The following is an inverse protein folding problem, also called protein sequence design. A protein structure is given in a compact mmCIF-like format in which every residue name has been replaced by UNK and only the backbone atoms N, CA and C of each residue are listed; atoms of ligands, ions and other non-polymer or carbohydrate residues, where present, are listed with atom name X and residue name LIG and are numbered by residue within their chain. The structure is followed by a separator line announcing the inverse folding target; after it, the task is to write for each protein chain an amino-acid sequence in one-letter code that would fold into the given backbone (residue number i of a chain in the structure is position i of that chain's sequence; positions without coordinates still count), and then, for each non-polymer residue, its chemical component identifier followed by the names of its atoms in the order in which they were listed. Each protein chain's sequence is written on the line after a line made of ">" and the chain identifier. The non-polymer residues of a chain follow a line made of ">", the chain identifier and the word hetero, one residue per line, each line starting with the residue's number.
data_IF_625163287792
#
_entry.id   IF_625163287792
#
_cell.length_a   1.000
_cell.length_b   1.000
_cell.length_c   1.000
_cell.angle_alpha   90.00
_cell.angle_beta   90.00
_cell.angle_gamma   90.00
#
_symmetry.space_group_name_H-M   'P 1'
#
loop_
_entity.id
_entity.type
_entity.pdbx_description
1 polymer ?
#
# COMPACT_ATOMS: atom_id res chain seq x y z
N UNK A 1 -14.12 -16.21 -3.95
CA UNK A 1 -12.98 -16.10 -3.71
C UNK A 1 -12.02 -16.54 -5.09
N UNK A 2 -12.99 -17.50 -5.99
CA UNK A 2 -12.01 -17.69 -7.69
C UNK A 2 -11.86 -16.26 -8.44
N UNK A 3 -13.07 -15.25 -8.40
CA UNK A 3 -12.89 -13.92 -8.66
C UNK A 3 -11.62 -13.05 -8.61
N UNK A 4 -11.17 -12.86 -6.74
CA UNK A 4 -10.44 -12.41 -6.54
C UNK A 4 -9.03 -13.17 -6.42
N UNK A 5 -8.47 -14.41 -6.49
CA UNK A 5 -7.17 -15.02 -7.05
C UNK A 5 -7.08 -14.99 -8.64
N UNK A 6 -7.79 -14.42 -9.39
CA UNK A 6 -7.79 -14.01 -10.66
C UNK A 6 -7.40 -13.03 -10.83
N UNK A 7 -7.85 -11.74 -10.12
CA UNK A 7 -7.40 -10.59 -10.18
C UNK A 7 -6.03 -10.46 -9.29
N UNK A 8 -5.34 -10.68 -8.36
CA UNK A 8 -4.51 -11.33 -8.06
C UNK A 8 -3.55 -11.54 -9.05
N UNK A 9 -3.64 -12.46 -9.40
CA UNK A 9 -2.67 -13.27 -10.47
C UNK A 9 -2.62 -11.77 -12.01
N UNK A 10 -3.58 -11.54 -12.37
CA UNK A 10 -3.62 -10.34 -13.27
C UNK A 10 -2.75 -9.20 -12.71
N UNK A 11 -2.83 -8.76 -11.56
CA UNK A 11 -1.90 -7.82 -10.79
C UNK A 11 -0.12 -8.19 -11.14
N UNK A 12 -0.17 -9.56 -10.57
CA UNK A 12 1.40 -9.83 -10.94
C UNK A 12 1.68 -10.16 -11.81
N UNK A 13 0.80 -10.63 -12.94
CA UNK A 13 1.31 -10.42 -14.08
C UNK A 13 1.54 -9.47 -14.89
N UNK A 14 0.69 -8.26 -14.92
CA UNK A 14 1.04 -6.58 -15.38
C UNK A 14 2.34 -6.04 -14.35
N UNK A 15 2.48 -6.54 -13.35
CA UNK A 15 3.82 -5.67 -12.55
C UNK A 15 5.04 -6.73 -13.29
N UNK A 16 4.90 -8.04 -13.71
CA UNK A 16 5.98 -8.72 -14.43
C UNK A 16 5.96 -8.27 -15.79
N UNK A 17 5.52 -7.66 -16.19
CA UNK A 17 5.36 -6.94 -17.81
C UNK A 17 5.81 -5.41 -17.71
N UNK A 18 5.85 -5.11 -16.52
CA UNK A 18 6.71 -3.82 -16.64
C UNK A 18 8.35 -3.85 -16.59
N UNK A 19 8.84 -2.37 -17.09
CA UNK A 19 10.36 -2.23 -17.17
C UNK A 19 10.80 -2.27 -15.69
N UNK A 20 12.24 -2.42 -15.71
CA UNK A 20 12.86 -2.66 -14.50
C UNK A 20 12.45 -1.85 -13.67
N UNK A 21 12.72 -0.17 -14.65
CA UNK A 21 12.50 1.00 -13.52
C UNK A 21 11.28 0.79 -12.71
N UNK A 22 10.36 0.47 -13.87
CA UNK A 22 8.76 0.92 -13.57
C UNK A 22 8.44 -0.37 -11.70
N UNK A 23 8.98 -1.37 -12.29
CA UNK A 23 8.63 -2.20 -11.31
C UNK A 23 9.93 -2.11 -10.23
N UNK A 24 10.70 -1.43 -10.08
CA UNK A 24 11.57 -0.88 -9.05
C UNK A 24 10.86 0.22 -8.01
N UNK A 25 10.20 1.16 -8.91
CA UNK A 25 9.31 2.33 -8.29
C UNK A 25 8.05 1.67 -7.73
N UNK A 26 7.71 0.65 -8.00
CA UNK A 26 6.34 -0.20 -7.65
C UNK A 26 6.89 -0.84 -6.36
N UNK A 27 7.83 -1.86 -6.18
CA UNK A 27 8.04 -2.17 -5.25
C UNK A 27 8.53 -1.21 -4.04
N UNK A 28 9.16 0.03 -4.56
CA UNK A 28 9.50 1.00 -3.01
C UNK A 28 8.58 1.63 -2.49
N UNK A 29 7.56 1.87 -3.52
CA UNK A 29 6.04 2.35 -3.28
C UNK A 29 4.84 1.53 -2.77
N UNK A 30 5.16 0.60 -2.41
CA UNK A 30 4.44 -0.51 -2.41
C UNK A 30 5.26 -0.58 -0.46
N UNK A 31 6.71 -0.63 -0.58
CA UNK A 31 7.34 -0.76 1.07
C UNK A 31 7.35 0.51 1.40
N UNK A 32 7.01 1.38 1.17
CA UNK A 32 6.49 2.91 1.85
C UNK A 32 4.83 2.96 2.22
N UNK A 33 4.00 2.38 1.10
CA UNK A 33 2.53 2.22 1.67
C UNK A 33 2.39 1.07 3.34
N UNK A 34 2.92 -0.41 2.92
CA UNK A 34 3.62 -1.22 3.90
C UNK A 34 3.82 -0.59 5.06
N UNK A 35 4.90 0.12 5.35
CA UNK A 35 5.64 0.41 6.10
C UNK A 35 5.29 1.50 7.00
N UNK A 36 4.74 2.82 6.38
CA UNK A 36 3.87 3.78 6.53
C UNK A 36 2.04 3.73 7.37
N UNK A 37 1.46 2.62 6.56
CA UNK A 37 0.28 2.03 6.79
C UNK A 37 0.57 1.39 8.14
N UNK A 38 1.59 0.38 8.23
CA UNK A 38 2.09 -0.87 9.43
C UNK A 38 1.82 0.36 10.75
N UNK A 39 2.88 1.46 10.92
CA UNK A 39 3.22 2.32 11.72
C UNK A 39 1.77 3.10 12.31
N UNK A 40 1.05 3.53 11.07
CA UNK A 40 0.25 4.02 11.78
C UNK A 40 -0.83 3.56 12.61
N UNK A 41 -0.95 2.24 11.49
CA UNK A 41 -2.29 0.93 12.41
C UNK A 41 -1.42 0.52 13.92
N UNK A 42 -0.38 0.28 14.05
CA UNK A 42 0.53 0.07 14.95
C UNK A 42 0.14 1.07 16.36
N UNK A 43 0.04 2.40 15.55
CA UNK A 43 0.13 3.98 16.77
C UNK A 43 -1.35 3.51 17.19
N UNK A 44 -2.48 3.64 16.33
CA UNK A 44 -3.75 3.66 16.78
C UNK A 44 -4.03 2.11 17.82
N UNK A 45 -3.29 0.85 17.52
CA UNK A 45 -3.85 -0.09 18.47
C UNK A 45 -3.38 0.52 19.92
N UNK A 46 -2.13 0.94 19.83
CA UNK A 46 -1.55 1.74 21.05
C UNK A 46 -2.88 2.73 21.72
N UNK A 47 -3.55 3.78 20.75
CA UNK A 47 -4.42 4.53 21.26
C UNK A 47 -5.89 3.81 21.06
N UNK A 48 -5.90 2.66 20.78
CA UNK A 48 -7.11 1.88 21.40
C UNK A 48 -7.63 1.30 22.60
N UNK A 49 -5.54 0.66 22.88
CA UNK A 49 -5.39 0.67 24.13
C UNK A 49 -5.90 1.87 25.60
N UNK A 50 -6.02 2.95 25.28
CA UNK A 50 -6.08 4.52 25.91
C UNK A 50 -7.25 4.60 25.82
N UNK A 51 -8.23 4.18 24.82
CA UNK A 51 -9.66 4.30 25.18
C UNK A 51 -10.24 4.86 24.03
N UNK A 52 -9.60 5.25 22.96
CA UNK A 52 -10.01 6.18 21.17
C UNK A 52 -10.93 4.89 20.95
N UNK A 53 -12.22 5.24 20.50
CA UNK A 53 -13.05 4.65 19.55
C UNK A 53 -12.76 3.46 18.76
N UNK A 54 -12.81 2.54 18.24
CA UNK A 54 -12.79 1.52 17.53
C UNK A 54 -13.32 1.68 15.99
N UNK A 55 -12.10 2.12 15.46
CA UNK A 55 -12.07 2.40 14.04
C UNK A 55 -11.92 1.37 13.00
N UNK A 56 -13.11 0.94 12.25
CA UNK A 56 -13.19 0.13 11.46
C UNK A 56 -11.79 -0.05 10.25
N UNK A 57 -12.02 -1.33 10.63
CA UNK A 57 -10.30 -1.67 9.63
C UNK A 57 -11.13 -1.65 8.13
N UNK A 58 -11.92 -1.19 7.22
CA UNK A 58 -12.35 -0.82 6.17
C UNK A 58 -11.53 1.02 5.89
N UNK A 59 -11.03 1.62 6.97
CA UNK A 59 -9.98 2.38 7.08
C UNK A 59 -8.59 2.32 6.75
N UNK A 60 -8.24 1.47 6.81
CA UNK A 60 -6.67 1.10 6.64
C UNK A 60 -6.83 0.91 5.27
N UNK A 61 -7.85 0.58 4.70
CA UNK A 61 -7.34 0.27 3.35
C UNK A 61 -7.48 1.67 2.42
N UNK A 62 -8.25 2.43 2.04
CA UNK A 62 -7.60 3.91 1.85
C UNK A 62 -7.06 4.52 2.46
N UNK A 63 -6.24 4.61 3.42
CA UNK A 63 -4.86 4.70 4.21
C UNK A 63 -3.94 4.34 3.16
N UNK A 64 -4.16 2.74 3.17
CA UNK A 64 -2.74 2.01 2.47
C UNK A 64 -2.82 2.76 0.93
N UNK A 65 -3.91 2.55 0.06
CA UNK A 65 -4.13 3.22 -1.31
C UNK A 65 -3.36 4.79 -1.53
N UNK A 66 -3.28 5.53 -0.33
CA UNK A 66 -3.27 6.80 -0.27
C UNK A 66 -1.25 7.11 0.06
N UNK A 67 -0.77 6.11 1.22
CA UNK A 67 0.79 5.91 0.96
C UNK A 67 1.09 5.33 -0.52
N UNK A 68 0.67 4.39 -0.56
CA UNK A 68 1.28 4.07 -2.58
C UNK A 68 0.88 5.03 -3.21
N UNK A 69 -0.10 5.66 -3.43
CA UNK A 69 -0.01 6.51 -4.59
C UNK A 69 0.82 8.16 -4.05
N UNK A 70 1.34 8.20 -3.03
CA UNK A 70 2.59 9.19 -2.52
C UNK A 70 3.60 8.29 -2.88
N UNK A 71 3.50 6.98 -2.63
CA UNK A 71 5.34 6.35 -3.17
C UNK A 71 5.33 6.41 -4.39
N UNK A 72 4.49 5.94 -5.44
CA UNK A 72 4.58 6.32 -6.70
C UNK A 72 4.50 7.71 -7.24
N UNK A 73 4.08 8.12 -6.53
CA UNK A 73 4.53 9.49 -7.14
C UNK A 73 5.86 10.62 -7.07
N UNK A 74 6.32 10.18 -5.93
CA UNK A 74 7.52 10.44 -5.04
C UNK A 74 8.20 10.17 -6.06
N UNK A 75 8.43 8.83 -6.79
CA UNK A 75 9.46 7.96 -7.52
C UNK A 75 8.99 8.20 -9.16
N UNK A 76 7.87 8.51 -9.48
CA UNK A 76 7.55 9.16 -10.78
C UNK A 76 8.02 10.78 -11.02
N UNK A 77 7.99 11.52 -9.85
CA UNK A 77 9.08 12.58 -9.89
C UNK A 77 10.62 12.30 -9.74
N UNK A 78 11.18 11.31 -9.27
CA UNK A 78 12.62 11.07 -9.44
C UNK A 78 13.30 10.81 -10.45
N UNK A 79 12.53 10.30 -11.29
CA UNK A 79 12.59 9.18 -12.76
C UNK A 79 12.30 9.81 -14.10
N UNK A 80 11.96 11.63 -13.39
CA UNK A 80 12.13 12.74 -14.59
C UNK A 80 13.14 13.38 -15.06
#
# INVERSE_FOLDING_TARGET
>A
MLPAAFICAVVVRTIRHLDEMQRKLQFEALALSFAGTALITFGYGFLEGAGFPRISMFAVWPLMAAFWFVGVMIGRLRFK
#
